data_IF_279993651714
#
_entry.id   IF_279993651714
#
_cell.length_a   1.000
_cell.length_b   1.000
_cell.length_c   1.000
_cell.angle_alpha   90.00
_cell.angle_beta   90.00
_cell.angle_gamma   90.00
#
_symmetry.space_group_name_H-M   'P 1'
#
loop_
_entity.id
_entity.type
_entity.pdbx_description
1 polymer ?
#
# COMPACT_ATOMS: atom_id res chain seq x y z
N UNK A 1 -26.67 28.74 1.68
CA UNK A 1 -27.41 28.19 1.94
C UNK A 1 -26.73 26.85 2.38
N UNK A 2 -27.38 26.41 4.25
CA UNK A 2 -26.20 25.52 4.77
C UNK A 2 -25.85 24.49 4.25
N UNK A 3 -24.61 23.83 3.88
CA UNK A 3 -24.26 23.00 2.97
C UNK A 3 -25.13 21.74 4.16
N UNK A 4 -25.71 20.70 3.87
CA UNK A 4 -25.60 19.84 4.29
C UNK A 4 -24.58 19.02 4.91
N UNK A 5 -24.53 18.46 6.13
CA UNK A 5 -23.09 17.64 6.50
C UNK A 5 -23.29 16.46 6.02
N UNK A 6 -22.34 15.91 5.50
CA UNK A 6 -21.70 14.84 4.57
C UNK A 6 -21.78 13.59 5.58
N UNK A 7 -22.22 12.47 5.25
CA UNK A 7 -22.50 11.58 5.93
C UNK A 7 -21.25 10.36 5.14
N UNK A 8 -20.67 9.73 5.68
CA UNK A 8 -19.54 9.01 5.46
C UNK A 8 -19.38 7.70 6.06
N UNK A 9 -19.53 6.51 5.44
CA UNK A 9 -19.66 4.91 5.91
C UNK A 9 -18.10 4.51 5.70
N UNK A 10 -17.19 4.66 6.18
CA UNK A 10 -16.18 3.79 6.26
C UNK A 10 -16.22 2.12 6.47
N UNK A 11 -15.88 1.40 5.93
CA UNK A 11 -16.13 -0.09 5.47
C UNK A 11 -14.60 -0.87 6.16
N UNK A 12 -14.33 -1.99 6.81
CA UNK A 12 -13.41 -2.91 6.38
C UNK A 12 -13.74 -4.14 6.87
N UNK A 13 -13.21 -5.24 6.08
CA UNK A 13 -13.23 -6.68 6.04
C UNK A 13 -12.48 -7.36 6.98
N UNK A 14 -13.12 -7.74 8.33
CA UNK A 14 -12.32 -8.85 9.08
C UNK A 14 -11.55 -9.24 8.88
N UNK A 15 -9.81 -9.18 9.13
CA UNK A 15 -9.02 -10.36 8.78
C UNK A 15 -8.44 -10.68 7.48
N UNK A 16 -9.12 -10.01 6.38
CA UNK A 16 -9.54 -10.44 5.01
C UNK A 16 -9.05 -11.52 4.41
N UNK A 17 -7.74 -11.35 4.04
CA UNK A 17 -6.84 -12.62 4.05
C UNK A 17 -7.24 -13.71 4.13
N UNK A 18 -7.46 -13.62 6.03
CA UNK A 18 -7.35 -15.52 6.71
C UNK A 18 -8.52 -15.74 6.35
N UNK A 19 -9.70 -14.53 6.67
CA UNK A 19 -11.36 -15.02 6.24
C UNK A 19 -11.54 -15.47 5.07
N UNK A 20 -11.14 -14.94 3.96
CA UNK A 20 -11.09 -15.69 2.37
C UNK A 20 -10.37 -17.01 2.36
N UNK A 21 -9.64 -16.98 3.10
CA UNK A 21 -8.86 -18.77 3.22
C UNK A 21 -9.79 -19.48 3.89
N UNK A 22 -10.60 -19.09 4.65
CA UNK A 22 -11.65 -20.06 5.60
C UNK A 22 -12.45 -20.24 4.96
N UNK A 23 -13.54 -19.04 4.13
CA UNK A 23 -14.49 -19.46 4.07
C UNK A 23 -14.39 -20.56 2.49
N UNK A 24 -13.14 -20.34 1.47
CA UNK A 24 -13.00 -21.41 0.68
C UNK A 24 -12.70 -22.65 1.19
N UNK A 25 -12.25 -22.75 2.00
CA UNK A 25 -12.34 -24.24 2.73
C UNK A 25 -13.28 -24.42 3.80
N UNK A 26 -14.53 -24.13 3.89
CA UNK A 26 -16.07 -23.97 4.69
C UNK A 26 -15.99 -24.19 5.74
N UNK A 27 -14.76 -23.59 6.44
CA UNK A 27 -14.31 -22.78 8.05
C UNK A 27 -14.70 -21.87 8.24
N UNK A 28 -15.08 -21.72 9.71
CA UNK A 28 -15.66 -20.79 10.20
C UNK A 28 -14.18 -19.78 10.66
N UNK A 29 -14.15 -18.24 10.59
CA UNK A 29 -13.26 -17.79 10.84
C UNK A 29 -12.85 -17.40 12.33
N UNK A 30 -13.91 -17.66 13.01
CA UNK A 30 -13.93 -17.45 14.49
C UNK A 30 -13.76 -18.51 15.54
N UNK A 31 -13.79 -19.50 14.43
CA UNK A 31 -13.38 -20.78 15.33
C UNK A 31 -12.12 -21.61 14.81
N UNK A 32 -11.35 -20.89 13.53
CA UNK A 32 -10.53 -22.14 13.28
C UNK A 32 -9.03 -20.73 13.32
N UNK A 33 -8.16 -21.71 13.56
CA UNK A 33 -6.87 -20.95 13.99
C UNK A 33 -6.16 -21.08 12.48
N UNK A 34 -6.34 -20.22 12.13
CA UNK A 34 -5.54 -19.99 10.44
C UNK A 34 -4.73 -18.57 10.07
N UNK A 35 -3.24 -18.64 9.70
CA UNK A 35 -2.75 -17.71 9.09
C UNK A 35 -2.49 -17.60 7.73
N UNK A 36 -2.35 -16.42 7.17
CA UNK A 36 -1.89 -16.68 6.07
C UNK A 36 0.03 -15.96 5.46
N UNK A 37 0.56 -17.19 5.42
CA UNK A 37 1.85 -16.58 5.56
C UNK A 37 2.22 -17.91 4.45
N UNK A 38 3.80 -17.30 3.88
CA UNK A 38 4.46 -18.06 2.86
C UNK A 38 5.80 -19.16 3.36
N UNK A 39 5.63 -20.09 3.91
CA UNK A 39 7.04 -21.11 4.86
C UNK A 39 8.02 -21.15 4.00
N UNK A 40 7.69 -21.04 2.58
CA UNK A 40 9.08 -21.29 2.26
C UNK A 40 9.90 -20.93 1.81
N UNK A 41 9.75 -19.22 2.33
CA UNK A 41 10.54 -17.73 2.17
C UNK A 41 11.02 -18.04 3.84
N UNK A 42 10.59 -18.12 4.22
CA UNK A 42 11.76 -18.53 6.24
C UNK A 42 10.71 -18.60 7.36
N UNK A 43 11.35 -19.44 8.14
CA UNK A 43 10.34 -19.14 9.18
C UNK A 43 10.28 -17.44 10.23
N UNK A 44 11.28 -16.33 9.75
CA UNK A 44 11.35 -15.06 9.56
C UNK A 44 9.82 -14.32 8.72
N UNK A 45 9.13 -15.43 7.78
CA UNK A 45 7.93 -14.61 7.50
C UNK A 45 7.09 -13.95 7.93
N UNK A 46 6.47 -12.96 7.32
CA UNK A 46 5.30 -12.19 7.93
C UNK A 46 4.38 -12.26 7.76
N UNK A 47 3.26 -12.93 9.02
CA UNK A 47 1.80 -13.38 8.56
C UNK A 47 1.20 -12.38 8.38
N UNK A 48 0.23 -12.42 6.55
CA UNK A 48 -0.49 -11.25 5.99
C UNK A 48 -1.62 -11.14 6.94
N UNK A 49 -2.13 -12.00 6.99
CA UNK A 49 -3.24 -12.10 8.43
C UNK A 49 -3.69 -13.15 8.81
N UNK A 50 -4.67 -12.99 9.84
CA UNK A 50 -4.19 -14.27 11.14
C UNK A 50 -6.07 -13.76 11.11
N UNK A 51 -6.58 -14.88 11.45
CA UNK A 51 -7.85 -15.34 12.05
C UNK A 51 -8.42 -14.50 13.25
N UNK A 52 -9.17 -13.90 13.52
CA UNK A 52 -10.52 -13.59 14.33
C UNK A 52 -9.76 -14.85 15.93
N UNK A 53 -9.95 -15.90 15.47
CA UNK A 53 -10.05 -16.97 16.44
C UNK A 53 -8.54 -16.77 16.83
N UNK A 54 -7.12 -17.15 16.23
CA UNK A 54 -5.86 -16.25 16.28
C UNK A 54 -5.58 -15.09 16.69
N UNK A 55 -6.58 -13.93 17.15
CA UNK A 55 -6.34 -12.87 17.48
C UNK A 55 -6.87 -12.55 19.02
N UNK A 56 -8.03 -13.98 19.05
CA UNK A 56 -8.66 -13.94 20.80
C UNK A 56 -7.48 -14.88 21.46
N UNK A 57 -6.56 -15.61 20.80
CA UNK A 57 -5.47 -16.61 21.86
C UNK A 57 -4.49 -15.34 21.78
N UNK A 58 -4.38 -13.98 21.65
CA UNK A 58 -3.54 -12.99 21.71
C UNK A 58 -2.45 -12.79 20.49
N UNK A 59 -2.48 -13.50 19.68
CA UNK A 59 -1.61 -13.35 18.59
C UNK A 59 -1.58 -12.30 17.85
N UNK A 60 -0.67 -11.40 17.86
CA UNK A 60 -0.56 -10.04 17.18
C UNK A 60 -0.75 -10.06 15.59
N UNK A 61 -1.38 -9.20 15.08
CA UNK A 61 -2.09 -9.18 13.50
C UNK A 61 0.03 -8.84 12.53
N UNK A 62 0.12 -9.65 11.78
CA UNK A 62 1.38 -9.33 11.31
C UNK A 62 2.33 -9.46 11.69
N UNK A 63 2.33 -10.56 12.77
CA UNK A 63 3.63 -11.57 13.87
C UNK A 63 4.44 -11.68 12.58
N UNK A 64 5.46 -12.47 13.42
CA UNK A 64 5.89 -13.50 12.12
C UNK A 64 6.03 -15.15 12.62
N UNK A 65 5.88 -15.95 11.64
CA UNK A 65 5.95 -17.29 11.96
C UNK A 65 6.30 -18.04 13.38
N UNK A 66 7.63 -17.75 13.75
CA UNK A 66 8.28 -18.40 14.62
C UNK A 66 8.01 -17.45 16.17
N UNK A 67 7.37 -16.55 16.00
CA UNK A 67 6.48 -15.71 16.89
C UNK A 67 5.26 -16.52 17.65
N UNK A 68 4.55 -17.14 17.06
CA UNK A 68 3.38 -18.02 17.06
C UNK A 68 3.94 -19.17 18.05
N UNK A 69 2.93 -19.36 19.30
CA UNK A 69 3.74 -20.59 20.27
C UNK A 69 3.74 -21.78 19.74
N UNK A 70 4.41 -22.63 20.15
CA UNK A 70 4.52 -24.09 19.47
C UNK A 70 3.66 -25.04 19.98
N UNK A 71 2.51 -24.62 21.06
CA UNK A 71 1.70 -24.92 21.54
C UNK A 71 0.11 -24.87 21.22
N UNK A 72 0.26 -23.76 20.28
CA UNK A 72 -1.04 -23.80 19.42
C UNK A 72 -0.72 -24.11 18.11
N UNK A 73 -2.03 -25.12 17.63
CA UNK A 73 -2.34 -25.84 16.17
C UNK A 73 -2.83 -24.83 15.36
N UNK A 74 -2.26 -24.47 14.13
CA UNK A 74 -3.43 -24.03 13.42
C UNK A 74 -2.68 -23.79 11.71
N UNK A 75 -3.79 -23.79 10.99
CA UNK A 75 -3.48 -24.08 9.84
C UNK A 75 -2.69 -23.01 8.99
N UNK A 76 -1.64 -23.05 8.18
CA UNK A 76 -0.85 -22.23 7.59
C UNK A 76 -0.99 -22.29 5.74
N UNK A 77 -2.27 -21.22 5.79
CA UNK A 77 -2.50 -20.87 4.08
C UNK A 77 -1.53 -20.30 3.42
N UNK A 78 -1.14 -20.45 2.02
CA UNK A 78 -0.34 -19.74 1.15
C UNK A 78 -1.30 -18.54 0.70
N UNK A 79 -0.09 -17.17 0.77
CA UNK A 79 -0.88 -16.61 -0.07
C UNK A 79 -1.71 -16.87 -1.59
N UNK A 80 -2.56 -16.13 -1.94
CA UNK A 80 -3.30 -16.12 -3.17
C UNK A 80 -4.12 -14.33 -3.41
N UNK A 81 -2.99 -13.98 -3.79
CA UNK A 81 -3.64 -12.69 -3.96
C UNK A 81 -4.42 -12.17 -5.05
N UNK A 82 -4.32 -12.87 -6.02
CA UNK A 82 -5.39 -12.75 -7.34
C UNK A 82 -6.66 -12.93 -7.00
N UNK A 83 -6.92 -13.83 -5.83
CA UNK A 83 -8.33 -14.55 -5.53
C UNK A 83 -9.02 -13.22 -4.09
N UNK A 84 -8.03 -12.78 -3.34
CA UNK A 84 -8.08 -11.73 -2.74
C UNK A 84 -8.26 -10.31 -3.21
N UNK A 85 -8.11 -10.07 -4.49
CA UNK A 85 -8.40 -9.20 -5.40
C UNK A 85 -9.63 -9.38 -5.73
N UNK A 86 -10.01 -10.92 -6.72
CA UNK A 86 -11.83 -11.13 -7.28
C UNK A 86 -12.08 -11.28 -5.53
N UNK A 87 -12.46 -11.19 -4.75
CA UNK A 87 -13.56 -10.61 -3.31
C UNK A 87 -13.61 -9.64 -3.05
N UNK A 88 -12.43 -8.85 -3.44
CA UNK A 88 -12.21 -7.29 -3.12
C UNK A 88 -13.23 -6.29 -4.46
N UNK A 89 -13.08 -7.38 -5.22
CA UNK A 89 -13.66 -6.96 -6.75
C UNK A 89 -14.90 -7.25 -6.64
N UNK A 90 -15.50 -7.94 -6.08
CA UNK A 90 -16.89 -8.75 -5.89
C UNK A 90 -17.72 -7.99 -4.72
N UNK A 91 -16.88 -7.73 -3.84
CA UNK A 91 -17.25 -7.08 -2.56
C UNK A 91 -17.67 -5.91 -3.15
N UNK A 92 -17.02 -4.44 -3.84
CA UNK A 92 -17.08 -3.43 -4.38
C UNK A 92 -18.28 -3.49 -5.62
N UNK A 93 -18.39 -5.13 -6.05
CA UNK A 93 -19.71 -4.89 -7.13
C UNK A 93 -21.03 -5.16 -6.19
N UNK A 94 -21.23 -5.51 -4.88
CA UNK A 94 -22.08 -5.66 -3.72
C UNK A 94 -22.71 -3.94 -3.32
N UNK A 95 -21.63 -2.87 -2.78
CA UNK A 95 -21.62 -1.48 -2.96
C UNK A 95 -22.25 -0.69 -3.96
N UNK A 96 -22.00 -1.08 -5.13
CA UNK A 96 -22.52 -0.53 -6.61
C UNK A 96 -23.73 -0.91 -6.45
N UNK A 97 -24.55 -1.69 -5.87
CA UNK A 97 -26.08 -1.91 -6.37
C UNK A 97 -26.76 -0.66 -5.19
N UNK A 98 -25.88 -0.23 -4.25
CA UNK A 98 -26.92 0.65 -3.32
C UNK A 98 -26.52 2.05 -3.52
N UNK A 99 -25.41 2.55 -3.90
CA UNK A 99 -24.19 3.77 -4.65
C UNK A 99 -23.72 3.75 -5.76
N UNK A 100 -23.48 4.90 -6.19
CA UNK A 100 -22.77 5.41 -7.24
C UNK A 100 -21.26 4.93 -7.23
N UNK A 101 -20.22 4.72 -8.23
CA UNK A 101 -19.20 4.96 -7.95
C UNK A 101 -18.44 5.75 -7.53
N UNK A 102 -18.91 6.72 -7.96
CA UNK A 102 -18.61 8.30 -7.90
C UNK A 102 -18.27 8.66 -6.53
N UNK A 103 -19.69 8.24 -5.70
CA UNK A 103 -19.57 8.45 -4.19
C UNK A 103 -18.85 7.08 -3.35
N UNK A 104 -18.34 5.98 -3.88
CA UNK A 104 -17.18 4.87 -3.50
C UNK A 104 -15.49 5.35 -3.48
N UNK A 105 -15.18 5.35 -2.82
CA UNK A 105 -13.34 4.91 -2.89
C UNK A 105 -13.04 4.14 -2.20
N UNK A 106 -12.20 3.22 -2.75
CA UNK A 106 -11.26 2.06 -2.67
C UNK A 106 -10.24 2.51 -1.91
N UNK A 107 -10.03 2.39 -0.56
CA UNK A 107 -9.01 2.65 0.18
C UNK A 107 -7.74 1.86 0.10
N UNK A 108 -8.12 0.46 0.10
CA UNK A 108 -7.51 -0.33 0.05
C UNK A 108 -7.99 -1.89 -0.56
N UNK A 109 -7.44 -3.26 -0.60
CA UNK A 109 -7.95 -4.18 -0.68
C UNK A 109 -9.45 -4.72 -0.38
N UNK A 110 -8.98 -4.49 1.25
CA UNK A 110 -10.24 -4.30 2.36
C UNK A 110 -10.93 -3.14 2.85
N UNK A 111 -10.41 -2.43 2.04
CA UNK A 111 -11.31 -1.09 3.21
C UNK A 111 -11.94 -0.15 1.75
N UNK A 112 -12.98 0.45 2.38
CA UNK A 112 -13.55 1.81 1.05
C UNK A 112 -14.14 2.90 2.26
N UNK A 113 -14.40 3.85 1.59
CA UNK A 113 -15.14 5.38 2.27
C UNK A 113 -16.52 4.81 1.00
N UNK A 114 -17.92 5.34 1.66
CA UNK A 114 -18.88 5.30 1.01
C UNK A 114 -19.31 6.70 1.27
N UNK A 115 -19.66 7.60 0.38
CA UNK A 115 -20.75 8.87 0.62
C UNK A 115 -22.35 7.95 0.69
N UNK A 116 -22.58 8.15 2.06
CA UNK A 116 -24.66 7.79 1.71
C UNK A 116 -25.54 8.67 2.03
N UNK A 117 -24.87 10.40 2.03
CA UNK A 117 -25.65 11.35 2.00
C UNK A 117 -26.87 11.79 1.18
N UNK A 118 -26.78 10.90 0.06
CA UNK A 118 -27.81 11.32 -0.82
C UNK A 118 -29.00 10.11 -0.80
N UNK A 119 -28.20 9.16 -0.20
CA UNK A 119 -29.06 7.70 -0.29
C UNK A 119 -29.91 7.41 0.85
N UNK A 120 -29.83 8.57 1.99
CA UNK A 120 -30.38 7.74 3.16
C UNK A 120 -31.76 7.75 2.75
N UNK A 121 -32.56 9.24 2.39
CA UNK A 121 -33.42 9.40 2.21
C UNK A 121 -34.06 8.79 1.34
N UNK A 122 -33.33 8.16 0.27
CA UNK A 122 -33.74 7.33 -1.01
C UNK A 122 -34.62 6.00 -0.70
N UNK A 123 -33.31 5.44 0.29
CA UNK A 123 -33.71 4.17 1.06
C UNK A 123 -34.56 4.24 1.99
N UNK A 124 -34.86 5.57 2.96
CA UNK A 124 -35.14 5.57 3.86
C UNK A 124 -34.62 4.81 5.28
N UNK A 125 -33.29 4.86 5.22
CA UNK A 125 -32.89 4.46 6.34
C UNK A 125 -31.95 5.72 7.17
N UNK A 126 -31.51 5.35 8.51
CA UNK A 126 -30.26 5.96 9.25
C UNK A 126 -28.95 5.67 8.18
N UNK A 127 -28.29 6.26 8.61
CA UNK A 127 -26.87 6.23 8.36
C UNK A 127 -26.07 4.59 9.07
N UNK A 128 -27.04 4.03 10.39
CA UNK A 128 -26.62 3.15 10.81
C UNK A 128 -27.13 1.84 10.41
N UNK A 129 -28.51 1.72 9.68
CA UNK A 129 -29.45 0.55 9.28
C UNK A 129 -28.76 0.71 7.81
N UNK A 130 -28.49 1.29 6.88
CA UNK A 130 -27.72 1.81 5.66
C UNK A 130 -25.79 1.02 5.95
N UNK A 131 -25.21 1.34 7.09
CA UNK A 131 -24.37 0.39 7.24
C UNK A 131 -24.51 -1.19 7.63
N UNK A 132 -25.60 -1.15 8.75
CA UNK A 132 -26.02 -2.48 8.96
C UNK A 132 -26.52 -3.52 7.04
N UNK A 133 -27.52 -2.41 6.42
CA UNK A 133 -27.70 -3.76 5.08
C UNK A 133 -26.74 -3.71 3.89
N UNK A 134 -25.03 -2.75 4.36
CA UNK A 134 -23.90 -3.02 3.19
C UNK A 134 -23.23 -3.96 3.57
N UNK A 135 -23.12 -4.28 5.07
CA UNK A 135 -22.23 -5.17 5.92
C UNK A 135 -22.94 -6.51 5.59
N UNK A 136 -24.52 -6.97 5.77
CA UNK A 136 -25.17 -7.84 5.83
C UNK A 136 -24.89 -8.71 3.93
N UNK A 137 -25.03 -7.92 3.30
CA UNK A 137 -25.25 -7.59 1.89
C UNK A 137 -23.41 -8.72 1.42
N UNK A 138 -22.53 -7.95 2.22
CA UNK A 138 -21.04 -8.75 2.38
C UNK A 138 -21.30 -10.13 2.53
N UNK A 139 -21.94 -10.29 4.01
CA UNK A 139 -22.29 -11.97 4.47
C UNK A 139 -22.84 -12.57 4.09
N UNK A 140 -23.95 -12.51 3.36
CA UNK A 140 -24.53 -13.24 2.88
C UNK A 140 -24.07 -13.54 1.02
N UNK A 141 -23.28 -13.02 0.85
CA UNK A 141 -22.73 -13.15 -0.91
C UNK A 141 -21.30 -13.63 -0.39
N UNK A 142 -21.10 -13.32 0.47
CA UNK A 142 -19.21 -13.63 0.69
C UNK A 142 -18.95 -14.58 1.81
N UNK A 143 -19.33 -14.68 3.08
CA UNK A 143 -19.13 -15.06 3.80
C UNK A 143 -18.22 -14.18 4.77
N UNK A 144 -18.11 -12.66 4.30
CA UNK A 144 -16.78 -12.12 5.36
C UNK A 144 -17.04 -11.43 5.79
N UNK A 145 -17.13 -11.24 7.79
CA UNK A 145 -17.82 -10.30 8.09
C UNK A 145 -16.91 -8.83 8.18
N UNK A 146 -17.54 -8.17 8.27
CA UNK A 146 -17.16 -6.92 8.19
C UNK A 146 -17.32 -5.53 9.68
N UNK A 147 -16.37 -4.36 9.46
CA UNK A 147 -17.05 -3.51 10.31
C UNK A 147 -16.98 -2.04 9.79
N UNK A 148 -17.75 -1.15 10.68
CA UNK A 148 -18.31 -0.29 9.78
C UNK A 148 -17.90 0.94 10.91
N UNK A 149 -17.73 2.36 10.55
CA UNK A 149 -17.64 3.79 11.35
C UNK A 149 -17.91 4.65 10.03
N UNK A 150 -19.57 5.29 11.00
CA UNK A 150 -20.05 5.98 10.60
C UNK A 150 -19.53 7.63 11.05
N UNK A 151 -19.37 8.32 10.06
CA UNK A 151 -18.82 10.08 10.54
C UNK A 151 -19.19 11.22 9.53
N UNK A 152 -19.29 11.83 9.88
CA UNK A 152 -19.67 13.25 9.45
C UNK A 152 -18.80 14.08 8.38
N UNK A 153 -17.72 13.07 8.39
CA UNK A 153 -16.18 13.31 7.51
C UNK A 153 -15.74 12.01 7.28
N UNK A 154 -14.74 12.45 6.58
CA UNK A 154 -13.99 10.80 5.96
C UNK A 154 -12.69 10.30 7.12
N UNK A 155 -12.29 11.61 7.53
CA UNK A 155 -11.72 11.07 9.06
C UNK A 155 -12.25 10.56 9.99
N UNK A 156 -13.79 11.13 10.63
CA UNK A 156 -14.39 10.75 11.63
C UNK A 156 -14.73 9.12 11.58
N UNK A 157 -15.28 8.96 9.73
CA UNK A 157 -15.97 7.50 9.44
C UNK A 157 -14.62 6.77 9.89
N UNK A 158 -13.46 6.91 9.84
CA UNK A 158 -12.79 6.22 9.71
C UNK A 158 -12.01 5.89 11.26
N UNK A 159 -12.46 7.11 12.13
CA UNK A 159 -11.82 7.01 13.29
C UNK A 159 -13.00 6.13 14.06
N UNK A 160 -13.98 6.00 13.72
CA UNK A 160 -15.16 5.74 14.36
C UNK A 160 -15.02 4.01 13.93
N UNK A 161 -14.52 3.77 12.71
CA UNK A 161 -14.28 2.30 12.77
C UNK A 161 -13.54 1.89 13.27
N UNK A 162 -12.32 2.23 13.05
CA UNK A 162 -10.70 1.86 13.79
C UNK A 162 -11.37 1.68 15.67
N UNK A 163 -11.62 2.57 16.14
CA UNK A 163 -11.23 2.87 18.07
C UNK A 163 -12.74 2.34 17.95
N UNK A 164 -13.95 3.03 17.86
CA UNK A 164 -15.18 2.79 18.48
C UNK A 164 -16.12 1.58 17.90
N UNK A 165 -16.17 1.25 16.79
CA UNK A 165 -16.23 0.28 16.29
C UNK A 165 -15.68 -1.50 16.75
N UNK A 166 -14.80 -1.37 17.63
CA UNK A 166 -13.80 -2.68 18.07
C UNK A 166 -14.77 -2.72 19.62
N UNK A 167 -15.69 -2.01 19.89
CA UNK A 167 -15.95 -1.81 21.36
C UNK A 167 -17.44 -1.90 21.64
N UNK A 168 -18.31 -1.68 20.13
CA UNK A 168 -19.66 -2.18 20.43
C UNK A 168 -19.84 -3.34 19.97
N UNK A 169 -20.81 -3.73 20.08
CA UNK A 169 -21.61 -5.53 19.86
C UNK A 169 -21.37 -5.96 18.47
N UNK A 170 -22.71 -4.90 17.85
CA UNK A 170 -22.90 -5.04 16.85
C UNK A 170 -21.61 -4.05 15.22
N UNK A 171 -20.46 -3.82 15.89
CA UNK A 171 -19.20 -3.71 15.16
C UNK A 171 -19.53 -2.44 14.44
N UNK A 172 -20.60 -1.25 15.04
CA UNK A 172 -20.60 0.17 14.22
C UNK A 172 -20.02 0.68 15.29
N UNK A 173 -19.29 1.79 14.58
CA UNK A 173 -19.13 2.94 15.60
C UNK A 173 -19.36 4.42 15.01
N UNK A 174 -20.22 5.14 15.64
CA UNK A 174 -20.94 6.20 14.63
C UNK A 174 -19.68 7.42 15.83
N UNK A 175 -19.38 8.71 14.66
CA UNK A 175 -18.88 10.06 15.43
C UNK A 175 -19.40 11.12 14.58
N UNK A 176 -19.59 12.35 15.32
CA UNK A 176 -19.64 13.73 14.64
C UNK A 176 -18.67 14.09 15.62
N UNK A 177 -18.26 15.87 15.26
CA UNK A 177 -16.71 16.60 15.98
C UNK A 177 -17.71 16.65 17.17
N UNK A 178 -18.79 16.02 17.84
CA UNK A 178 -19.00 16.93 19.23
C UNK A 178 -18.48 15.33 19.89
N UNK A 179 -19.16 14.33 19.53
CA UNK A 179 -19.06 12.58 20.13
C UNK A 179 -17.58 12.53 20.10
N UNK A 180 -17.25 13.07 19.01
CA UNK A 180 -15.57 12.67 18.78
C UNK A 180 -14.91 12.98 19.72
N UNK A 181 -14.79 14.65 19.80
CA UNK A 181 -14.41 15.33 21.14
C UNK A 181 -14.33 14.99 22.73
N UNK A 182 -15.42 14.49 22.97
CA UNK A 182 -16.53 13.86 24.12
C UNK A 182 -15.94 12.71 24.51
N UNK A 183 -15.54 11.76 23.49
CA UNK A 183 -15.03 10.09 23.99
C UNK A 183 -13.64 9.72 22.99
N UNK A 184 -13.09 11.02 22.57
CA UNK A 184 -11.64 10.47 21.73
C UNK A 184 -10.93 11.09 22.22
N UNK A 185 -11.14 12.82 22.78
CA UNK A 185 -9.43 13.21 23.32
C UNK A 185 -8.79 12.97 23.73
N UNK A 186 -9.38 12.16 24.97
CA UNK A 186 -8.16 11.58 26.14
C UNK A 186 -7.79 10.06 25.47
N UNK A 187 -8.57 9.53 24.19
CA UNK A 187 -8.02 8.46 24.31
C UNK A 187 -6.21 8.49 23.77
N UNK A 188 -5.73 7.19 24.28
CA UNK A 188 -4.33 6.74 24.23
C UNK A 188 -4.22 5.42 23.98
N UNK A 189 -3.31 5.23 22.70
CA UNK A 189 -2.09 5.90 22.73
C UNK A 189 -2.40 6.56 20.95
N UNK A 190 -2.06 7.54 20.59
CA UNK A 190 -2.01 8.36 19.67
C UNK A 190 -1.74 7.83 18.39
N UNK A 191 -0.97 6.50 18.43
CA UNK A 191 -0.60 5.71 17.15
C UNK A 191 -1.99 5.10 16.69
N UNK A 192 -3.12 5.18 17.57
CA UNK A 192 -4.19 4.41 17.06
C UNK A 192 -5.20 5.63 16.17
N UNK A 193 -4.84 6.60 15.96
CA UNK A 193 -5.61 7.53 14.89
C UNK A 193 -4.63 7.52 14.11
N UNK A 194 -5.43 7.35 12.81
CA UNK A 194 -5.23 7.69 11.48
C UNK A 194 -4.31 8.67 11.22
N UNK A 195 -3.02 8.57 10.20
CA UNK A 195 -2.07 9.39 9.88
C UNK A 195 -1.20 9.29 11.15
N UNK A 196 -1.38 8.91 12.45
CA UNK A 196 -0.23 9.36 13.26
C UNK A 196 0.08 8.06 13.95
N UNK A 197 1.52 7.46 13.09
CA UNK A 197 2.30 6.91 13.29
C UNK A 197 3.58 6.64 14.71
N UNK A 198 4.02 5.84 14.94
CA UNK A 198 5.02 5.52 16.38
C UNK A 198 5.96 6.70 16.27
N UNK A 199 6.15 6.80 15.38
CA UNK A 199 7.44 8.48 14.91
C UNK A 199 6.76 9.23 15.55
N UNK A 200 6.04 10.07 14.76
CA UNK A 200 4.88 11.16 15.09
C UNK A 200 4.64 11.11 16.57
N UNK A 201 3.70 9.93 17.17
CA UNK A 201 3.48 9.46 18.45
C UNK A 201 4.87 10.21 19.48
N UNK A 202 5.67 9.80 19.18
CA UNK A 202 7.05 9.58 19.99
C UNK A 202 7.24 11.34 19.92
N UNK A 203 7.41 11.34 18.78
CA UNK A 203 7.84 13.19 18.90
C UNK A 203 6.89 14.16 19.56
N UNK A 204 5.58 13.79 19.65
CA UNK A 204 4.37 14.60 19.97
C UNK A 204 4.99 14.43 21.49
N UNK A 205 4.95 13.09 22.03
CA UNK A 205 5.43 12.55 23.52
C UNK A 205 6.68 13.07 23.99
N UNK A 206 7.37 13.62 23.58
CA UNK A 206 8.87 14.58 23.22
C UNK A 206 8.52 15.91 24.25
N UNK A 207 7.20 15.99 24.13
CA UNK A 207 6.81 18.01 24.56
C UNK A 207 5.49 17.84 25.47
N UNK A 208 5.31 16.65 25.65
CA UNK A 208 4.21 16.23 26.65
C UNK A 208 2.87 16.05 26.19
N UNK A 209 2.63 16.20 24.87
CA UNK A 209 1.74 15.66 23.88
C UNK A 209 1.48 14.26 23.70
N UNK A 210 0.15 13.42 24.45
CA UNK A 210 -0.12 12.66 24.47
C UNK A 210 -1.48 12.13 24.16
N UNK A 211 -2.51 12.98 23.76
CA UNK A 211 -3.28 12.62 22.90
C UNK A 211 -4.23 13.88 22.08
N UNK A 212 -5.58 13.59 21.39
CA UNK A 212 -5.69 14.66 20.09
C UNK A 212 -6.39 15.63 20.92
N UNK A 213 -6.77 15.76 22.36
CA UNK A 213 -7.42 17.32 23.25
C UNK A 213 -6.00 17.62 23.38
N UNK A 214 -4.99 17.56 23.48
CA UNK A 214 -3.50 18.19 23.74
C UNK A 214 -3.06 18.71 22.66
N UNK A 215 -3.26 18.05 21.51
CA UNK A 215 -3.02 18.50 20.38
C UNK A 215 -3.30 19.80 19.63
N UNK A 216 -5.43 19.71 19.73
CA UNK A 216 -6.04 20.79 19.99
C UNK A 216 -5.56 21.65 20.73
N UNK A 217 -5.45 21.57 21.65
CA UNK A 217 -5.21 22.77 22.60
C UNK A 217 -4.10 23.46 22.57
N UNK A 218 -2.77 22.91 22.31
CA UNK A 218 -1.62 23.20 21.56
C UNK A 218 -2.12 24.50 20.51
N UNK A 219 -2.79 24.15 19.31
CA UNK A 219 -3.08 24.29 17.95
C UNK A 219 -3.27 26.24 18.31
N UNK A 220 -4.18 26.04 19.52
CA UNK A 220 -4.46 27.36 19.94
C UNK A 220 -3.61 28.32 20.57
N UNK A 221 -2.40 27.65 21.33
CA UNK A 221 -1.30 28.73 22.03
C UNK A 221 -0.28 29.06 21.52
N UNK A 222 0.45 27.67 20.57
CA UNK A 222 1.77 27.22 19.75
C UNK A 222 1.17 26.63 18.43
N UNK A 223 0.77 27.40 17.68
CA UNK A 223 0.60 26.75 16.26
C UNK A 223 2.36 26.78 15.61
N UNK A 224 2.69 27.72 15.47
CA UNK A 224 3.77 27.69 14.72
C UNK A 224 4.50 26.55 15.44
N UNK A 225 4.66 26.36 16.36
CA UNK A 225 5.63 25.38 16.66
C UNK A 225 5.16 23.87 16.40
N UNK A 226 3.79 23.74 16.11
CA UNK A 226 3.80 22.70 15.34
C UNK A 226 3.86 22.27 14.03
N UNK A 227 3.64 24.21 13.11
CA UNK A 227 4.09 24.33 12.06
C UNK A 227 6.06 23.91 12.07
N UNK A 228 6.62 24.25 12.67
CA UNK A 228 8.36 24.10 13.12
C UNK A 228 7.92 22.56 12.86
N UNK A 229 7.56 21.76 13.85
CA UNK A 229 7.93 20.03 14.07
C UNK A 229 7.61 19.48 12.44
N UNK A 230 5.82 20.08 12.32
CA UNK A 230 5.35 19.03 11.14
C UNK A 230 5.18 19.29 10.19
N UNK A 231 5.82 20.82 9.59
CA UNK A 231 6.06 21.40 8.04
C UNK A 231 3.99 21.93 7.82
N UNK A 232 3.86 21.47 6.77
CA UNK A 232 2.64 21.42 6.44
C UNK A 232 1.48 20.66 6.93
N UNK A 233 1.60 19.23 7.16
CA UNK A 233 1.25 18.54 7.91
C UNK A 233 0.55 18.70 9.12
N UNK A 234 1.24 20.06 9.38
CA UNK A 234 0.85 20.62 10.76
C UNK A 234 -0.78 20.58 10.80
N UNK A 235 -1.35 21.66 10.12
CA UNK A 235 -2.58 21.56 9.27
C UNK A 235 -3.73 20.49 9.67
N UNK A 236 -2.96 19.28 8.72
CA UNK A 236 -3.86 18.29 8.85
C UNK A 236 -4.09 17.92 10.35
N UNK A 237 -2.68 17.83 10.83
CA UNK A 237 -2.72 16.98 12.49
C UNK A 237 -3.77 17.96 13.69
N UNK A 238 -3.50 19.00 12.92
CA UNK A 238 -4.41 20.17 13.78
C UNK A 238 -6.29 19.73 13.57
N UNK A 239 -6.52 20.10 11.68
CA UNK A 239 -7.67 19.71 11.85
C UNK A 239 -8.28 18.32 12.30
N UNK A 240 -7.58 17.35 12.27
CA UNK A 240 -7.95 16.03 12.68
C UNK A 240 -8.00 15.56 14.38
N UNK A 241 -7.11 16.90 15.01
CA UNK A 241 -7.20 17.22 16.31
C UNK A 241 -8.82 17.60 16.85
N UNK A 242 -9.14 18.38 16.00
CA UNK A 242 -10.40 19.18 16.02
C UNK A 242 -11.52 18.43 15.46
N UNK A 243 -11.79 16.94 15.00
CA UNK A 243 -12.32 16.15 14.06
C UNK A 243 -12.96 16.70 12.86
N UNK A 244 -11.80 17.42 12.05
CA UNK A 244 -11.95 18.40 11.19
C UNK A 244 -11.94 17.51 9.72
N UNK A 245 -12.25 17.66 8.63
CA UNK A 245 -11.67 16.99 7.49
C UNK A 245 -12.56 17.56 6.62
N UNK A 246 -11.53 18.82 5.74
CA UNK A 246 -12.05 19.57 4.62
C UNK A 246 -12.04 18.17 3.29
N UNK A 247 -11.26 17.13 3.20
CA UNK A 247 -11.26 16.62 1.97
C UNK A 247 -12.91 15.65 1.79
N UNK A 248 -13.43 15.81 0.41
CA UNK A 248 -14.59 15.44 0.10
C UNK A 248 -14.25 13.88 -0.52
N UNK A 249 -15.36 13.04 -1.06
CA UNK A 249 -15.24 11.87 -2.15
C UNK A 249 -15.05 12.74 -3.74
N UNK A 250 -15.61 13.76 -4.01
CA UNK A 250 -15.04 14.62 -5.12
C UNK A 250 -14.05 14.98 -5.25
N UNK A 251 -12.93 15.84 -4.23
CA UNK A 251 -11.85 15.97 -3.98
C UNK A 251 -11.09 14.71 -4.16
N UNK A 252 -11.40 13.48 -4.10
CA UNK A 252 -10.55 12.26 -3.99
C UNK A 252 -10.67 11.76 -5.56
N UNK A 253 -11.78 12.07 -6.29
CA UNK A 253 -11.84 11.27 -7.76
C UNK A 253 -11.53 12.81 -8.21
N UNK A 254 -11.62 13.83 -8.24
CA UNK A 254 -10.92 14.82 -8.94
C UNK A 254 -9.19 14.70 -8.80
N UNK A 255 -8.83 14.38 -7.86
CA UNK A 255 -7.24 14.61 -7.72
C UNK A 255 -6.38 13.43 -8.94
N UNK A 256 -5.94 13.70 -9.53
CA UNK A 256 -4.79 13.08 -10.40
C UNK A 256 -2.79 13.33 -9.76
N UNK A 257 -2.58 12.66 -9.38
CA UNK A 257 -1.49 12.55 -8.77
C UNK A 257 -0.35 12.99 -9.78
N UNK A 258 0.36 14.06 -9.92
CA UNK A 258 1.60 14.26 -10.61
C UNK A 258 2.78 13.35 -10.16
N UNK A 259 2.69 11.83 -10.87
CA UNK A 259 4.23 10.84 -11.02
C UNK A 259 5.25 11.79 -10.96
N UNK A 260 6.15 11.89 -10.13
CA UNK A 260 7.78 12.38 -10.02
C UNK A 260 8.71 11.30 -10.21
N UNK A 261 8.33 10.46 -9.43
CA UNK A 261 9.11 9.06 -9.78
C UNK A 261 8.45 7.51 -9.99
N UNK A 262 9.00 6.93 -10.99
CA UNK A 262 8.62 5.56 -10.93
C UNK A 262 9.47 4.21 -10.16
N UNK A 263 9.74 3.48 -8.89
CA UNK A 263 10.58 2.79 -8.38
C UNK A 263 10.35 1.33 -8.66
N UNK A 264 11.16 0.72 -8.13
CA UNK A 264 11.09 -0.98 -8.35
C UNK A 264 12.26 -1.89 -7.33
N UNK A 265 11.00 -2.02 -5.73
CA UNK A 265 12.47 -2.49 -4.92
C UNK A 265 12.06 -4.19 -4.72
N UNK A 266 13.01 -4.57 -4.03
CA UNK A 266 13.11 -6.33 -3.96
C UNK A 266 13.76 -6.11 -2.59
N UNK A 267 13.07 -7.06 -1.85
CA UNK A 267 13.84 -8.00 -0.54
C UNK A 267 14.69 -9.43 -1.14
N UNK A 268 15.45 -9.52 -1.18
CA UNK A 268 16.20 -10.29 -1.43
C UNK A 268 16.18 -11.46 -0.57
N UNK A 269 15.83 -13.10 -1.09
CA UNK A 269 15.39 -14.41 -0.12
C UNK A 269 16.76 -14.74 0.57
N UNK A 270 17.58 -14.65 0.57
CA UNK A 270 18.89 -14.85 0.83
C UNK A 270 19.84 -13.50 0.83
N UNK A 271 21.06 -13.73 0.97
CA UNK A 271 22.90 -13.12 0.99
C UNK A 271 22.71 -12.99 -0.45
N UNK A 272 22.63 -12.45 -0.99
CA UNK A 272 23.14 -12.51 -2.83
C UNK A 272 24.52 -11.82 -2.99
N UNK A 273 25.59 -12.41 -3.98
CA UNK A 273 26.96 -11.98 -3.92
C UNK A 273 27.04 -10.88 -4.80
N UNK A 274 27.98 -10.47 -4.82
CA UNK A 274 27.70 -8.65 -6.17
C UNK A 274 27.62 -9.30 -7.62
N UNK A 275 28.02 -10.55 -7.85
CA UNK A 275 27.85 -10.77 -9.09
C UNK A 275 26.09 -11.32 -9.29
N UNK A 276 25.40 -12.03 -8.89
CA UNK A 276 24.10 -12.22 -8.37
C UNK A 276 23.54 -10.91 -8.26
N UNK A 277 23.50 -10.13 -7.28
CA UNK A 277 22.78 -8.78 -7.47
C UNK A 277 22.78 -8.13 -8.30
N UNK A 278 24.00 -8.46 -9.67
CA UNK A 278 24.02 -7.49 -10.78
C UNK A 278 22.96 -7.67 -11.73
N UNK A 279 23.07 -9.42 -11.52
CA UNK A 279 21.68 -9.34 -12.16
C UNK A 279 20.27 -9.36 -12.30
N UNK A 280 19.99 -9.42 -10.23
CA UNK A 280 18.92 -8.88 -10.22
C UNK A 280 18.88 -6.99 -10.67
N UNK A 281 19.66 -6.62 -10.58
CA UNK A 281 19.53 -5.21 -10.71
C UNK A 281 19.59 -4.64 -12.28
N UNK A 282 20.17 -5.40 -13.24
CA UNK A 282 19.54 -5.83 -14.74
C UNK A 282 18.06 -5.92 -14.90
N UNK A 283 17.81 -6.87 -13.96
CA UNK A 283 16.28 -7.89 -14.15
C UNK A 283 15.12 -6.10 -13.94
N UNK A 284 15.36 -5.85 -12.80
CA UNK A 284 14.83 -4.46 -12.09
C UNK A 284 15.13 -3.58 -13.01
N UNK A 285 16.07 -3.19 -13.67
CA UNK A 285 15.86 -1.96 -14.34
C UNK A 285 15.10 -2.45 -15.31
N UNK A 286 15.29 -3.65 -16.17
CA UNK A 286 14.62 -3.78 -17.59
C UNK A 286 13.06 -3.78 -17.68
N UNK A 287 12.74 -4.01 -15.85
CA UNK A 287 11.03 -4.22 -15.89
C UNK A 287 10.48 -2.22 -15.66
N UNK A 288 11.63 -1.94 -15.01
CA UNK A 288 11.46 -0.44 -14.74
C UNK A 288 11.27 0.53 -16.20
N UNK A 289 12.11 0.13 -17.08
CA UNK A 289 11.89 0.51 -18.13
C UNK A 289 10.72 0.36 -19.52
N UNK A 290 10.42 -0.63 -19.46
CA UNK A 290 9.26 -1.25 -19.81
C UNK A 290 7.85 -0.55 -19.40
N UNK A 291 8.05 -0.36 -17.29
CA UNK A 291 7.08 0.47 -17.14
C UNK A 291 6.82 1.87 -17.29
N UNK A 292 8.07 2.51 -17.58
CA UNK A 292 8.38 4.06 -18.22
C UNK A 292 7.22 4.07 -19.83
N UNK A 293 8.31 3.11 -20.72
CA UNK A 293 7.72 2.88 -21.75
C UNK A 293 6.06 2.95 -21.66
N UNK A 294 5.69 1.68 -21.00
CA UNK A 294 3.81 1.40 -21.51
C UNK A 294 3.43 2.73 -20.94
N UNK A 295 3.93 3.65 -19.86
CA UNK A 295 3.38 4.53 -19.62
C UNK A 295 3.52 6.05 -20.26
N UNK A 296 4.25 5.45 -21.31
CA UNK A 296 4.75 6.87 -22.54
C UNK A 296 5.43 7.73 -21.92
N UNK A 297 6.41 7.69 -20.67
CA UNK A 297 6.77 8.75 -19.57
C UNK A 297 8.33 8.54 -20.14
N UNK A 298 9.02 9.17 -19.93
CA UNK A 298 10.41 9.51 -19.66
C UNK A 298 11.40 10.13 -18.31
N UNK A 299 12.91 9.44 -18.17
CA UNK A 299 13.49 9.96 -16.74
C UNK A 299 14.77 10.57 -17.37
N UNK A 300 15.27 11.50 -16.67
CA UNK A 300 16.31 12.17 -16.45
C UNK A 300 17.40 11.66 -15.79
N UNK A 301 17.14 11.14 -14.37
CA UNK A 301 18.35 10.63 -13.50
C UNK A 301 17.54 9.33 -13.22
N UNK A 302 18.49 8.54 -12.45
CA UNK A 302 18.02 6.87 -11.96
C UNK A 302 18.92 6.78 -10.77
N UNK A 303 17.87 6.46 -9.55
CA UNK A 303 18.46 6.29 -8.36
C UNK A 303 18.85 4.35 -8.17
N UNK A 304 20.06 4.39 -7.67
CA UNK A 304 20.23 2.97 -7.32
C UNK A 304 20.55 3.15 -5.71
N UNK A 305 19.48 2.17 -5.09
CA UNK A 305 19.59 1.98 -3.51
C UNK A 305 20.04 0.69 -3.04
N UNK A 306 20.79 0.34 -2.09
CA UNK A 306 21.68 -1.42 -2.13
C UNK A 306 21.30 -1.44 -0.45
N UNK A 307 20.59 -1.95 -0.24
CA UNK A 307 20.91 -2.81 1.66
C UNK A 307 21.63 -4.14 1.73
N UNK A 308 22.61 -4.59 2.52
CA UNK A 308 23.22 -5.64 3.18
C UNK A 308 22.58 -6.15 3.92
N UNK A 309 23.25 -7.58 4.42
CA UNK A 309 22.86 -8.28 5.64
C UNK A 309 23.35 -7.14 7.04
N UNK A 310 21.97 -7.33 7.71
CA UNK A 310 21.97 -6.36 9.13
C UNK A 310 23.19 -7.28 10.23
N UNK A 311 23.55 -8.41 9.87
CA UNK A 311 24.09 -8.78 10.88
C UNK A 311 25.55 -8.49 10.56
N UNK A 312 26.23 -7.71 10.12
CA UNK A 312 26.92 -6.41 9.33
C UNK A 312 26.87 -5.00 9.55
N UNK A 313 27.61 -4.57 10.23
CA UNK A 313 27.32 -3.30 10.56
C UNK A 313 27.84 -1.92 9.31
N UNK A 314 27.10 -2.79 8.45
CA UNK A 314 27.45 -1.76 6.93
C UNK A 314 26.19 -0.88 6.66
N UNK A 315 26.51 0.25 6.53
CA UNK A 315 25.32 1.16 5.70
C UNK A 315 24.76 1.05 4.42
N UNK A 316 23.41 1.12 4.12
CA UNK A 316 23.11 1.20 2.82
C UNK A 316 24.06 2.34 1.79
N UNK A 317 24.06 1.66 1.09
CA UNK A 317 24.59 2.57 -0.31
C UNK A 317 23.79 2.89 -1.23
N UNK A 318 23.71 4.14 -1.22
CA UNK A 318 23.08 5.03 -1.56
C UNK A 318 23.37 6.08 -3.22
N UNK A 319 23.53 5.86 -4.53
CA UNK A 319 23.80 7.36 -5.73
C UNK A 319 22.89 7.26 -6.40
N UNK A 320 23.12 8.36 -7.26
CA UNK A 320 22.08 9.13 -8.36
C UNK A 320 22.99 9.13 -9.48
N UNK A 321 22.25 8.52 -11.11
CA UNK A 321 23.12 9.06 -11.85
C UNK A 321 21.81 9.58 -12.91
N UNK A 322 22.54 11.27 -13.58
CA UNK A 322 22.04 12.09 -14.77
C UNK A 322 22.46 10.91 -15.99
N UNK A 323 21.23 11.02 -16.30
CA UNK A 323 21.33 10.84 -18.01
C UNK A 323 21.43 12.26 -18.55
N UNK A 324 22.04 11.52 -20.00
CA UNK A 324 22.33 13.10 -20.71
C UNK A 324 21.40 13.47 -21.71
N UNK A 325 20.39 13.13 -21.56
CA UNK A 325 19.10 13.56 -21.90
C UNK A 325 17.47 12.70 -21.65
N UNK A 326 16.48 13.16 -21.40
CA UNK A 326 14.76 12.51 -21.13
C UNK A 326 15.23 11.14 -21.86
N UNK A 327 15.25 10.50 -21.05
CA UNK A 327 14.90 9.14 -21.78
C UNK A 327 14.43 7.92 -21.32
N UNK A 328 13.80 6.88 -22.29
CA UNK A 328 12.99 5.51 -21.84
C UNK A 328 13.85 4.28 -23.00
N UNK A 329 14.85 4.50 -23.13
CA UNK A 329 16.16 3.57 -24.15
C UNK A 329 16.07 2.66 -22.72
N UNK A 330 15.93 1.29 -23.01
CA UNK A 330 16.65 0.33 -22.32
C UNK A 330 18.11 0.23 -22.02
N UNK A 331 18.72 0.41 -23.48
CA UNK A 331 20.42 0.53 -23.74
C UNK A 331 21.04 1.29 -22.79
N UNK A 332 20.34 2.60 -22.83
CA UNK A 332 21.35 3.99 -22.01
C UNK A 332 20.97 3.47 -20.57
N UNK A 333 19.76 3.41 -19.89
CA UNK A 333 18.81 3.36 -18.95
C UNK A 333 20.32 2.06 -17.95
N UNK A 334 19.93 0.82 -18.47
CA UNK A 334 20.18 -0.08 -18.31
C UNK A 334 22.16 0.03 -18.30
N UNK A 335 22.52 0.41 -18.93
CA UNK A 335 24.30 0.83 -19.24
C UNK A 335 24.76 1.82 -17.60
N UNK A 336 23.66 2.69 -17.41
CA UNK A 336 24.31 3.95 -16.73
C UNK A 336 23.41 3.23 -14.78
N UNK A 337 22.82 2.14 -14.94
CA UNK A 337 22.63 2.01 -13.74
C UNK A 337 23.33 0.69 -13.38
N UNK A 338 23.80 -0.49 -14.31
CA UNK A 338 24.99 -1.04 -14.04
C UNK A 338 25.95 -0.55 -13.90
N UNK A 339 26.66 0.66 -14.11
CA UNK A 339 27.33 1.31 -14.37
C UNK A 339 27.87 1.96 -12.52
N UNK A 340 26.55 2.58 -12.81
CA UNK A 340 26.22 2.68 -10.67
C UNK A 340 26.47 2.02 -10.14
N UNK A 341 25.49 0.93 -10.25
CA UNK A 341 26.20 -0.24 -9.24
C UNK A 341 27.30 -0.94 -8.95
N UNK A 342 28.24 -1.35 -9.92
CA UNK A 342 29.44 -1.08 -10.21
C UNK A 342 30.43 -0.55 -9.17
N UNK A 343 30.01 0.83 -9.44
CA UNK A 343 30.84 2.22 -8.43
C UNK A 343 30.40 2.16 -6.80
N UNK A 344 28.88 2.19 -6.68
CA UNK A 344 28.80 2.27 -5.39
C UNK A 344 28.47 0.48 -4.33
N UNK A 345 28.15 -0.53 -4.97
CA UNK A 345 28.01 -1.79 -4.49
C UNK A 345 29.45 -2.67 -3.41
N UNK A 346 29.02 -2.58 -2.17
CA UNK A 346 30.04 -2.81 -1.52
C UNK A 346 30.19 -4.79 -2.47
N UNK A 347 31.41 -5.08 -3.03
CA UNK A 347 32.11 -6.46 -3.40
C UNK A 347 31.71 -7.42 -2.38
N UNK A 348 31.94 -7.10 -0.96
CA UNK A 348 32.31 -8.44 0.10
C UNK A 348 31.28 -8.34 0.73
N UNK A 349 30.27 -7.83 0.89
CA UNK A 349 29.24 -7.75 1.70
C UNK A 349 27.78 -8.15 0.78
N UNK A 350 27.21 -9.20 1.78
CA UNK A 350 25.73 -9.77 1.02
C UNK A 350 25.08 -8.85 0.80
N UNK A 351 24.59 -8.92 -0.23
CA UNK A 351 23.04 -7.66 -0.41
C UNK A 351 21.84 -8.32 -0.24
N UNK A 352 21.02 -7.87 0.75
CA UNK A 352 19.58 -7.98 0.86
C UNK A 352 18.38 -6.96 0.48
N UNK A 353 18.75 -6.29 0.18
CA UNK A 353 17.44 -5.70 -0.55
C UNK A 353 18.39 -4.47 -1.86
N UNK A 354 17.32 -4.18 -3.18
CA UNK A 354 17.74 -3.37 -4.11
C UNK A 354 16.77 -2.52 -4.19
N UNK A 355 16.73 -1.15 -4.73
CA UNK A 355 15.92 -0.28 -4.93
C UNK A 355 15.96 0.46 -6.49
N UNK A 356 15.42 0.14 -7.69
CA UNK A 356 15.92 0.91 -8.26
C UNK A 356 14.56 2.38 -8.78
N UNK A 357 15.09 3.23 -8.89
CA UNK A 357 14.25 4.43 -8.83
C UNK A 357 14.55 5.51 -10.46
N UNK A 358 13.27 5.56 -11.13
CA UNK A 358 13.48 6.65 -12.00
C UNK A 358 12.80 8.01 -11.83
N UNK A 359 13.48 9.01 -11.50
CA UNK A 359 13.34 10.31 -10.55
C UNK A 359 13.25 11.27 -12.09
N UNK A 360 12.20 12.23 -11.83
CA UNK A 360 12.09 13.50 -12.01
C UNK A 360 11.29 12.52 -13.67
N UNK A 361 10.44 11.87 -13.56
CA UNK A 361 9.68 11.24 -15.16
C UNK A 361 8.42 12.43 -15.82
N UNK A 362 8.64 12.38 -16.68
CA UNK A 362 7.63 13.38 -17.35
C UNK A 362 7.63 12.48 -19.17
N UNK A 363 5.97 12.88 -18.86
CA UNK A 363 5.21 12.69 -20.60
C UNK A 363 6.31 12.39 -21.39
N UNK A 364 6.35 11.62 -22.28
CA UNK A 364 7.40 11.63 -23.75
C UNK A 364 6.70 12.30 -24.49
N UNK A 365 6.71 13.78 -24.57
CA UNK A 365 6.09 14.63 -25.73
C UNK A 365 6.55 14.38 -27.27
N UNK A 366 8.19 14.21 -27.26
CA UNK A 366 8.97 14.29 -28.61
C UNK A 366 9.99 13.15 -28.01
N UNK A 367 10.19 12.53 -29.31
CA UNK A 367 12.22 12.07 -29.10
C UNK A 367 13.12 12.86 -29.41
N UNK A 368 13.81 12.98 -27.99
CA UNK A 368 14.83 13.68 -28.73
C UNK A 368 16.23 12.99 -28.85
N UNK A 369 16.93 13.47 -30.12
CA UNK A 369 18.56 12.72 -30.93
C UNK A 369 19.25 13.87 -30.06
N UNK A 370 20.00 12.97 -29.81
CA UNK A 370 21.87 13.53 -29.85
C UNK A 370 22.05 14.02 -30.85
N UNK A 371 23.42 14.46 -31.13
CA UNK A 371 24.29 14.89 -32.56
C UNK A 371 24.76 13.40 -32.74
N UNK A 372 25.08 12.35 -31.63
CA UNK A 372 25.49 11.35 -31.27
C UNK A 372 24.79 9.70 -31.34
N UNK A 373 23.49 10.30 -31.71
CA UNK A 373 22.88 9.14 -31.53
C UNK A 373 22.61 8.59 -33.05
N UNK A 374 22.37 6.79 -33.24
CA UNK A 374 21.98 6.61 -34.07
C UNK A 374 20.58 6.83 -34.76
N UNK A 375 19.88 7.29 -35.22
CA UNK A 375 18.34 7.36 -35.54
C UNK A 375 17.51 5.95 -36.03
N UNK A 376 18.21 4.65 -36.71
CA UNK A 376 18.11 3.91 -36.79
C UNK A 376 17.87 2.91 -35.60
N UNK A 377 19.14 3.11 -34.85
CA UNK A 377 19.17 2.08 -34.27
C UNK A 377 18.14 2.73 -32.57
N UNK A 378 18.59 3.74 -32.53
CA UNK A 378 17.03 4.17 -31.33
C UNK A 378 15.67 3.37 -32.10
N UNK A 379 15.45 3.76 -33.51
CA UNK A 379 13.83 2.96 -33.89
C UNK A 379 13.66 2.09 -33.60
N UNK A 380 14.73 1.13 -34.29
CA UNK A 380 15.05 -0.25 -33.92
C UNK A 380 14.68 -0.66 -32.58
N UNK A 381 15.15 -0.03 -31.42
CA UNK A 381 15.08 -0.40 -30.07
C UNK A 381 13.72 0.09 -29.50
N UNK A 382 12.66 1.04 -30.05
CA UNK A 382 11.66 1.27 -29.89
C UNK A 382 10.45 0.27 -30.10
N UNK A 383 11.12 -0.28 -31.55
CA UNK A 383 10.25 -1.24 -32.04
C UNK A 383 10.07 -2.57 -31.08
N UNK A 384 11.37 -2.77 -30.92
CA UNK A 384 11.59 -3.96 -30.07
C UNK A 384 10.76 -3.58 -28.47
N UNK A 385 11.34 -2.20 -27.90
CA UNK A 385 10.27 -2.71 -26.70
C UNK A 385 8.87 -2.62 -26.59
N UNK A 386 7.72 -2.02 -27.90
CA UNK A 386 6.87 -2.63 -28.18
C UNK A 386 6.63 -3.56 -28.70
N UNK A 387 7.27 -4.37 -29.22
CA UNK A 387 6.82 -5.81 -29.46
C UNK A 387 6.91 -7.07 -28.37
N UNK A 388 7.98 -6.40 -27.66
CA UNK A 388 8.03 -7.01 -26.03
C UNK A 388 6.89 -6.38 -25.47
N UNK A 389 6.54 -5.58 -25.11
CA UNK A 389 5.66 -4.92 -24.33
C UNK A 389 4.25 -5.82 -25.13
N UNK A 390 4.14 -5.61 -26.25
CA UNK A 390 2.98 -6.43 -26.76
C UNK A 390 2.65 -7.72 -26.27
N UNK A 391 3.99 -8.57 -26.40
CA UNK A 391 3.75 -9.99 -26.62
C UNK A 391 3.22 -10.24 -24.94
N UNK A 392 4.19 -9.63 -24.28
CA UNK A 392 4.59 -9.63 -22.58
C UNK A 392 2.48 -9.71 -22.16
N UNK A 393 1.71 -8.39 -22.57
CA UNK A 393 0.47 -7.89 -22.33
C UNK A 393 -0.35 -9.54 -22.68
N UNK A 394 0.15 -9.29 -24.31
CA UNK A 394 -0.99 -10.66 -24.66
C UNK A 394 -1.21 -11.80 -24.00
N UNK A 395 0.27 -12.59 -23.78
CA UNK A 395 0.60 -13.66 -23.30
C UNK A 395 1.37 -14.06 -21.76
N UNK A 396 1.40 -13.10 -21.07
CA UNK A 396 1.73 -12.98 -19.85
C UNK A 396 3.02 -12.35 -19.55
N UNK A 397 4.01 -12.22 -18.32
CA UNK A 397 5.04 -11.25 -18.13
C UNK A 397 5.83 -12.18 -18.79
N UNK A 398 5.87 -13.52 -18.00
CA UNK A 398 7.20 -14.57 -18.39
C UNK A 398 7.14 -15.08 -20.03
N UNK A 399 6.24 -14.87 -20.99
CA UNK A 399 6.27 -14.87 -22.22
C UNK A 399 7.96 -15.06 -23.02
N UNK A 400 8.10 -14.17 -23.10
CA UNK A 400 9.60 -13.03 -23.35
C UNK A 400 10.16 -12.69 -22.56
N UNK A 401 11.58 -13.45 -22.29
CA UNK A 401 12.51 -13.01 -21.51
C UNK A 401 14.29 -12.96 -21.88
N UNK A 402 14.99 -12.17 -21.33
CA UNK A 402 16.71 -12.38 -21.45
C UNK A 402 17.00 -13.49 -21.54
N UNK A 403 18.16 -14.26 -21.64
CA UNK A 403 18.64 -15.46 -21.30
C UNK A 403 19.54 -15.21 -19.89
N UNK A 404 19.72 -14.13 -19.48
CA UNK A 404 20.01 -13.94 -17.99
C UNK A 404 18.87 -14.37 -17.06
N UNK A 405 17.66 -14.18 -17.33
CA UNK A 405 16.78 -14.38 -16.71
C UNK A 405 16.16 -15.76 -16.14
N UNK A 406 17.66 -16.52 -16.83
CA UNK A 406 17.31 -18.13 -17.09
C UNK A 406 18.49 -18.72 -15.90
N UNK A 407 18.99 -17.66 -15.37
CA UNK A 407 20.53 -17.92 -13.94
C UNK A 407 19.45 -18.54 -13.07
N UNK A 408 20.30 -19.24 -12.20
CA UNK A 408 19.86 -19.77 -11.07
C UNK A 408 19.60 -19.06 -9.78
N UNK A 409 20.47 -17.11 -9.84
CA UNK A 409 20.24 -16.02 -9.16
C UNK A 409 19.71 -15.59 -9.62
N UNK A 410 18.55 -15.50 -10.75
CA UNK A 410 17.49 -14.77 -11.25
C UNK A 410 16.31 -15.20 -10.12
N UNK A 411 15.43 -13.64 -10.08
CA UNK A 411 14.39 -14.10 -9.50
C UNK A 411 13.17 -13.35 -10.38
N UNK A 412 13.41 -13.06 -11.84
CA UNK A 412 12.66 -12.58 -12.94
C UNK A 412 11.61 -13.27 -13.16
N UNK A 413 11.09 -14.95 -12.87
CA UNK A 413 10.43 -15.93 -13.88
C UNK A 413 8.88 -15.88 -12.51
N UNK A 414 9.40 -15.89 -10.74
CA UNK A 414 9.03 -16.07 -9.51
C UNK A 414 8.39 -14.71 -9.37
N UNK A 415 8.98 -13.58 -9.58
CA UNK A 415 8.52 -12.39 -9.49
C UNK A 415 7.41 -11.98 -10.26
N UNK A 416 7.67 -12.28 -11.40
CA UNK A 416 6.54 -12.07 -12.37
C UNK A 416 4.60 -12.50 -11.77
N UNK A 417 5.47 -13.39 -11.42
CA UNK A 417 4.33 -14.37 -10.91
C UNK A 417 3.69 -14.41 -9.75
N UNK A 418 4.32 -12.89 -9.16
CA UNK A 418 3.32 -12.33 -7.65
C UNK A 418 2.60 -11.02 -7.58
N UNK A 419 2.02 -10.49 -7.17
CA UNK A 419 1.28 -9.18 -7.05
C UNK A 419 1.53 -8.95 -5.09
N UNK A 420 2.02 -7.51 -5.98
CA UNK A 420 2.85 -6.98 -4.38
C UNK A 420 4.03 -7.89 -3.37
N UNK A 421 4.61 -8.35 -4.31
CA UNK A 421 5.73 -9.13 -3.54
C UNK A 421 5.33 -10.51 -2.78
N UNK A 422 4.41 -10.83 -3.11
CA UNK A 422 3.38 -12.10 -2.56
C UNK A 422 2.71 -13.05 -3.93
N UNK A 423 2.59 -14.24 -3.38
CA UNK A 423 2.42 -15.30 -4.31
C UNK A 423 0.43 -14.67 -5.18
N UNK A 424 0.76 -14.75 -6.55
CA UNK A 424 -0.50 -14.73 -7.04
C UNK A 424 -1.78 -14.93 -6.74
#
# INVERSE_FOLDING_TARGET
>A
MKESKSIIICIDLKSFYASVECVERGLDPFKTNLVVADPTRSKSTICLAITPAMKALGIRNRCRIHEIPENIEYITAMPRMQLYIDYSAKIYGIYLRYVSKEDIHVYSVDECFIDVTNYLSLYHLSAREMAVELMKAVMDETGITATAGVGTNLYLAKIAMDIVAKHVDDHIGILDEFSYREQLWEHTPLSDFWRIGSRTERKLAGYGIHTMGDIAMASLTSEDWLYKMFGIDAELLIDHAWGYETCRMRDIKNYHSEEHSLSNGQVLMRNYTFEEAGVIVREMTDNLVLDLFEKGMVTNSVTLWIAYDHRYEHEASKDTVKLSKPTNSSSEIIEAVVELYQKIADRHTGIRRLDVCANRIAPESYIQYSLFDDPVQTDKERHLQEAVLSVKQRYGKNAIMRGANLLECSTYIERNNQIGGHRA
#
